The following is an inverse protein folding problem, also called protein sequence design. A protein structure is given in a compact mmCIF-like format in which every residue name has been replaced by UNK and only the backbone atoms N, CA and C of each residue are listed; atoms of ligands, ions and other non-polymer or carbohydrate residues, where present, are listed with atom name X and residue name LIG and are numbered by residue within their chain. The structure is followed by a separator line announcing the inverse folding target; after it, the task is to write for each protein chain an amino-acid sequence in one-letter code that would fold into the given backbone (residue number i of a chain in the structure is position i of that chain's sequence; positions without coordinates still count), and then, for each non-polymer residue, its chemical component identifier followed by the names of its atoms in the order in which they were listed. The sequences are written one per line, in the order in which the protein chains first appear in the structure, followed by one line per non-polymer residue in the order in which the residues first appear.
data_IF_682289473864
#
_entry.id   IF_682289473864
#
_cell.length_a   1.000
_cell.length_b   1.000
_cell.length_c   1.000
_cell.angle_alpha   90.00
_cell.angle_beta   90.00
_cell.angle_gamma   90.00
#
_symmetry.space_group_name_H-M   'P 1'
#
loop_
_entity.id
_entity.type
_entity.pdbx_description
1 polymer ?
#
# COMPACT_ATOMS: atom_id res chain seq x y z
N UNK A 1 4.14 -6.07 15.05
CA UNK A 1 4.06 -6.71 14.79
C UNK A 1 3.34 -7.60 13.01
N UNK A 2 3.95 -8.25 12.47
CA UNK A 2 3.22 -8.58 11.73
C UNK A 2 2.60 -10.18 11.94
N UNK A 3 1.69 -10.37 11.12
CA UNK A 3 0.45 -11.77 11.52
C UNK A 3 1.14 -12.75 11.11
N UNK A 4 1.82 -12.12 9.75
CA UNK A 4 2.66 -13.01 8.65
C UNK A 4 3.75 -12.22 8.10
N UNK A 5 4.98 -13.17 8.42
CA UNK A 5 6.40 -12.54 8.59
C UNK A 5 6.72 -13.90 7.17
N UNK A 6 7.62 -13.75 6.22
CA UNK A 6 8.38 -14.63 5.91
C UNK A 6 9.82 -14.73 6.24
N UNK A 7 10.44 -13.69 6.67
CA UNK A 7 11.61 -13.19 6.81
C UNK A 7 12.55 -12.51 5.78
N UNK A 8 13.73 -12.22 5.96
CA UNK A 8 14.21 -12.01 4.44
C UNK A 8 14.35 -12.95 3.21
N UNK A 9 13.51 -12.37 2.38
CA UNK A 9 13.59 -13.16 0.81
C UNK A 9 14.27 -13.26 0.11
N UNK A 10 14.82 -11.87 -0.67
CA UNK A 10 15.96 -11.43 -1.23
C UNK A 10 16.10 -10.16 -1.18
N UNK A 11 17.35 -9.82 -1.51
CA UNK A 11 18.34 -7.84 -1.43
C UNK A 11 18.02 -7.86 -2.77
N UNK A 12 17.38 -6.41 -2.92
CA UNK A 12 17.22 -5.75 -4.60
C UNK A 12 17.85 -4.42 -4.44
N UNK A 13 18.73 -4.08 -5.14
CA UNK A 13 19.56 -2.92 -4.99
C UNK A 13 19.90 -2.15 -3.22
N UNK A 14 20.44 -2.97 -2.24
CA UNK A 14 20.49 -2.40 -1.14
C UNK A 14 19.07 -2.72 -0.15
N UNK A 15 18.19 -3.01 -0.76
CA UNK A 15 16.82 -3.32 0.03
C UNK A 15 16.60 -4.74 -0.14
N UNK A 16 16.44 -5.03 1.75
CA UNK A 16 15.69 -6.07 1.66
C UNK A 16 14.72 -6.73 1.52
N UNK A 17 14.05 -7.61 0.83
CA UNK A 17 12.49 -7.68 0.57
C UNK A 17 12.03 -8.90 1.56
N UNK A 18 10.78 -8.83 1.92
CA UNK A 18 10.73 -9.51 3.18
C UNK A 18 8.95 -9.45 2.75
N UNK A 19 8.24 -10.51 3.02
CA UNK A 19 6.69 -10.11 2.84
C UNK A 19 6.03 -10.24 4.17
N UNK A 20 5.78 -9.04 4.63
CA UNK A 20 5.12 -8.88 6.06
C UNK A 20 3.85 -8.46 5.94
N UNK A 21 2.82 -9.19 6.58
CA UNK A 21 1.33 -8.38 6.56
C UNK A 21 1.13 -8.13 7.98
N UNK A 22 0.02 -7.00 8.20
CA UNK A 22 -0.19 -6.44 9.26
C UNK A 22 -1.60 -5.92 9.07
N UNK A 23 -2.05 -5.34 10.35
CA UNK A 23 -3.70 -4.54 9.84
C UNK A 23 -3.28 -3.15 9.25
N UNK A 24 -2.65 -2.78 9.56
CA UNK A 24 -2.06 -0.92 8.44
C UNK A 24 -2.00 -1.41 7.30
N UNK A 25 -0.91 -2.45 6.63
CA UNK A 25 -1.12 -2.76 5.49
C UNK A 25 -2.47 -2.95 4.49
N UNK A 26 -3.19 -4.11 5.76
CA UNK A 26 -4.47 -4.20 4.89
C UNK A 26 -5.70 -3.36 5.01
N UNK A 27 -5.56 -2.57 5.99
CA UNK A 27 -6.28 -1.26 6.00
C UNK A 27 -5.92 -0.23 4.72
N UNK A 28 -4.40 -0.22 4.49
CA UNK A 28 -4.47 0.69 3.40
C UNK A 28 -4.78 0.24 2.21
N UNK A 29 -4.57 -1.36 1.35
CA UNK A 29 -4.81 -1.96 0.51
C UNK A 29 -6.23 -1.57 0.50
N UNK A 30 -7.31 -2.02 1.60
CA UNK A 30 -8.67 -1.88 1.51
C UNK A 30 -8.63 -0.87 1.03
N UNK A 31 -8.50 0.51 0.95
CA UNK A 31 -8.51 2.05 0.73
C UNK A 31 -8.26 1.67 -0.19
N UNK A 32 -7.03 1.43 -0.55
CA UNK A 32 -6.58 1.44 -2.24
C UNK A 32 -7.50 0.86 -3.41
N UNK A 33 -8.40 -0.39 -3.02
CA UNK A 33 -8.81 -1.20 -4.07
C UNK A 33 -10.41 -0.35 -4.03
N UNK A 34 -11.07 0.32 -2.64
CA UNK A 34 -12.30 1.30 -2.61
C UNK A 34 -11.89 2.75 -4.02
N UNK A 35 -10.83 3.13 -3.41
CA UNK A 35 -10.27 3.86 -4.32
C UNK A 35 -9.99 3.66 -5.75
N UNK A 36 -9.70 2.68 -6.23
CA UNK A 36 -10.01 2.25 -7.85
C UNK A 36 -11.42 2.35 -8.27
N UNK A 37 -11.90 1.70 -7.97
CA UNK A 37 -14.03 1.90 -7.52
C UNK A 37 -14.50 2.96 -7.81
N UNK A 38 -13.76 4.03 -6.85
CA UNK A 38 -14.12 5.51 -6.87
C UNK A 38 -13.31 6.29 -7.71
N UNK A 39 -12.18 5.86 -7.95
CA UNK A 39 -11.52 6.59 -9.56
C UNK A 39 -12.60 5.86 -10.53
N UNK A 40 -12.74 5.12 -10.71
CA UNK A 40 -13.76 4.29 -12.14
C UNK A 40 -14.65 5.03 -12.14
N UNK A 41 -15.31 5.05 -11.21
CA UNK A 41 -17.10 6.11 -11.21
C UNK A 41 -16.70 7.68 -11.20
N UNK A 42 -15.55 8.08 -10.97
CA UNK A 42 -15.62 9.72 -11.10
C UNK A 42 -14.96 9.81 -12.82
N UNK A 43 -14.00 8.62 -13.82
CA UNK A 43 -14.15 8.75 -14.56
C UNK A 43 -15.58 8.55 -15.79
N UNK A 44 -16.20 7.96 -15.15
CA UNK A 44 -17.78 7.64 -15.71
C UNK A 44 -18.60 8.96 -15.61
N UNK A 45 -18.49 9.35 -14.31
CA UNK A 45 -19.17 10.95 -13.93
C UNK A 45 -18.48 12.36 -14.96
N UNK A 46 -17.36 12.01 -16.02
CA UNK A 46 -16.43 13.16 -16.21
C UNK A 46 -15.86 14.02 -14.92
N UNK A 47 -16.08 13.61 -14.04
CA UNK A 47 -15.55 14.36 -12.48
C UNK A 47 -14.37 14.43 -12.15
N UNK A 48 -13.68 15.92 -12.70
CA UNK A 48 -11.94 16.12 -13.17
C UNK A 48 -11.52 15.95 -11.44
N UNK A 49 -12.19 16.70 -10.51
CA UNK A 49 -11.84 16.64 -9.35
C UNK A 49 -11.64 15.00 -8.80
N UNK A 50 -12.84 14.41 -8.80
CA UNK A 50 -12.83 13.45 -8.10
C UNK A 50 -12.08 11.70 -8.81
N UNK A 51 -11.77 12.29 -10.23
CA UNK A 51 -10.42 11.64 -10.78
C UNK A 51 -8.97 12.08 -10.37
N UNK A 52 -9.15 13.65 -9.87
CA UNK A 52 -6.75 14.37 -9.67
C UNK A 52 -7.54 13.23 -8.04
N UNK A 53 -8.38 13.49 -7.21
CA UNK A 53 -8.18 13.09 -5.93
C UNK A 53 -8.22 11.57 -5.95
N UNK A 54 -8.77 10.93 -6.44
CA UNK A 54 -8.99 9.21 -6.35
C UNK A 54 -7.79 9.20 -7.16
N UNK A 55 -6.82 9.74 -7.99
CA UNK A 55 -5.70 9.48 -8.65
C UNK A 55 -4.61 9.38 -7.55
N UNK A 56 -4.80 9.96 -7.32
CA UNK A 56 -3.61 10.75 -6.13
C UNK A 56 -3.98 9.71 -4.81
N UNK A 57 -4.85 9.15 -4.42
CA UNK A 57 -5.31 8.04 -3.43
C UNK A 57 -5.19 6.91 -3.77
N UNK A 58 -5.55 6.38 -4.99
CA UNK A 58 -4.43 5.09 -5.58
C UNK A 58 -3.32 4.70 -5.35
N UNK A 59 -2.46 5.88 -6.02
CA UNK A 59 -1.08 5.57 -6.00
C UNK A 59 -0.60 5.74 -4.59
N UNK A 60 -1.09 6.64 -3.94
CA UNK A 60 -0.17 6.74 -2.37
C UNK A 60 -0.76 5.90 -1.27
N UNK A 61 -2.13 4.93 -1.60
CA UNK A 61 -2.04 4.27 -0.56
C UNK A 61 -1.51 2.63 -1.38
N UNK A 62 -1.85 2.63 -2.65
CA UNK A 62 -1.29 1.54 -3.45
C UNK A 62 0.04 1.31 -3.10
N UNK A 63 0.77 2.51 -2.98
CA UNK A 63 2.95 2.62 -3.28
C UNK A 63 2.56 2.12 -1.18
N UNK A 64 2.13 3.02 -0.74
CA UNK A 64 2.40 2.59 0.53
C UNK A 64 2.02 1.17 1.50
N UNK A 65 0.60 0.47 0.64
CA UNK A 65 0.62 -0.97 1.17
C UNK A 65 1.23 -1.85 0.84
N UNK A 66 1.83 -1.33 -0.61
CA UNK A 66 3.07 -2.68 -0.90
C UNK A 66 4.16 -2.47 -0.73
N UNK A 67 4.36 -0.71 -0.10
CA UNK A 67 6.32 -0.84 0.67
C UNK A 67 6.04 -1.31 1.84
N UNK A 68 4.81 -0.97 2.73
CA UNK A 68 4.48 -1.80 3.99
C UNK A 68 4.35 -3.36 4.13
N UNK A 69 4.17 -4.01 2.90
CA UNK A 69 4.04 -5.32 2.66
C UNK A 69 5.39 -5.95 2.09
N UNK A 70 6.27 -4.69 1.45
CA UNK A 70 7.92 -6.12 1.37
C UNK A 70 8.75 -5.38 2.00
N UNK A 71 8.62 -4.27 2.89
CA UNK A 71 10.27 -3.83 3.32
C UNK A 71 9.74 -3.46 5.10
N UNK A 72 8.84 -4.24 5.58
CA UNK A 72 8.28 -3.50 7.02
C UNK A 72 8.44 -1.51 7.23
N UNK A 73 7.26 -1.36 7.05
CA UNK A 73 7.35 0.25 7.14
C UNK A 73 6.97 0.29 8.82
N UNK A 74 8.08 -0.41 9.65
CA UNK A 74 7.95 -0.02 10.41
C UNK A 74 9.64 -0.23 11.07
N UNK A 75 10.60 0.91 11.92
CA UNK A 75 11.52 0.21 12.69
C UNK A 75 11.46 -1.38 13.47
N UNK A 76 12.42 -1.67 13.01
CA UNK A 76 13.00 -3.17 13.83
C UNK A 76 13.21 -2.38 15.03
N UNK A 77 12.69 -2.16 16.52
CA UNK A 77 12.96 -1.60 17.75
C UNK A 77 13.75 -2.39 18.34
N UNK A 78 15.17 -2.57 17.66
CA UNK A 78 16.06 -3.06 18.75
C UNK A 78 16.63 -2.89 19.52
N UNK A 79 15.78 -2.96 20.99
CA UNK A 79 16.09 -2.56 22.15
C UNK A 79 17.64 -3.99 22.43
#
# INVERSE_FOLDING_TARGET
MPFIDTGELFELFGVKIHIGVNIFSLLMLAVFILAIFGLISAFKNKNILGILFGAITVVSFGFFSLATIFTYGYPILHH
#
